data_IF_817161059777
#
_entry.id   IF_817161059777
#
_cell.length_a   1.000
_cell.length_b   1.000
_cell.length_c   1.000
_cell.angle_alpha   90.00
_cell.angle_beta   90.00
_cell.angle_gamma   90.00
#
_symmetry.space_group_name_H-M   'P 1'
#
loop_
_entity.id
_entity.type
_entity.pdbx_description
1 polymer ?
#
# COMPACT_ATOMS: atom_id res chain seq x y z
N UNK A 1 3.18 6.08 -12.47
CA UNK A 1 1.99 6.44 -13.21
C UNK A 1 1.00 6.31 -12.28
N UNK A 2 0.33 7.07 -11.32
CA UNK A 2 -0.21 6.93 -10.21
C UNK A 2 -1.54 6.99 -10.88
N UNK A 3 -2.79 6.53 -11.06
CA UNK A 3 -4.31 7.01 -12.07
C UNK A 3 -5.07 8.02 -10.69
N UNK A 4 -5.46 8.78 -11.05
CA UNK A 4 -5.63 9.65 -10.02
C UNK A 4 -6.85 8.75 -9.23
N UNK A 5 -6.77 8.91 -8.11
CA UNK A 5 -8.21 8.22 -7.53
C UNK A 5 -9.33 8.46 -7.90
N UNK A 6 -10.04 7.40 -8.31
CA UNK A 6 -11.17 7.95 -8.67
C UNK A 6 -11.66 8.68 -6.88
N UNK A 7 -12.18 10.10 -7.15
CA UNK A 7 -12.53 10.87 -6.54
C UNK A 7 -13.76 10.50 -5.54
N UNK A 8 -14.75 9.87 -6.73
CA UNK A 8 -15.76 8.98 -5.58
C UNK A 8 -16.06 7.68 -5.00
N UNK A 9 -14.33 7.18 -5.20
CA UNK A 9 -13.95 6.32 -4.00
C UNK A 9 -13.44 6.84 -3.09
N UNK A 10 -13.24 7.99 -2.90
CA UNK A 10 -11.97 8.76 -1.85
C UNK A 10 -12.98 8.58 -0.53
N UNK A 11 -12.52 7.83 0.74
CA UNK A 11 -13.18 7.59 2.11
C UNK A 11 -12.87 8.93 2.79
N UNK A 12 -11.83 9.67 2.70
CA UNK A 12 -11.01 10.51 3.82
C UNK A 12 -9.23 11.03 3.39
N UNK A 13 -9.63 12.22 3.86
CA UNK A 13 -8.44 12.33 3.55
C UNK A 13 -8.08 13.33 5.07
N UNK A 14 -6.65 12.63 5.44
CA UNK A 14 -6.08 12.75 6.98
C UNK A 14 -4.34 13.26 6.84
N UNK A 15 -4.11 14.17 7.83
CA UNK A 15 -2.50 14.58 8.13
C UNK A 15 -1.90 13.03 7.92
N UNK A 16 -0.34 13.21 7.55
CA UNK A 16 0.26 12.33 7.99
C UNK A 16 0.84 12.22 9.40
N UNK A 17 1.15 11.17 9.90
CA UNK A 17 1.83 11.13 11.12
C UNK A 17 3.40 11.55 10.85
N UNK A 18 3.95 11.99 11.95
CA UNK A 18 5.69 12.41 11.70
C UNK A 18 6.67 11.16 11.25
N UNK A 19 6.19 10.29 11.68
CA UNK A 19 6.77 8.94 11.14
C UNK A 19 6.16 8.60 9.73
N UNK A 20 5.16 9.17 9.31
CA UNK A 20 5.08 9.01 7.97
C UNK A 20 5.94 9.90 7.14
N UNK A 21 5.46 11.05 7.76
CA UNK A 21 5.82 12.38 6.91
C UNK A 21 7.70 11.71 6.41
N UNK A 22 8.67 11.18 7.63
CA UNK A 22 9.92 11.19 7.45
C UNK A 22 10.18 10.32 6.49
N UNK A 23 8.95 8.91 6.99
CA UNK A 23 9.74 7.74 6.05
C UNK A 23 9.06 8.60 4.34
N UNK A 24 8.25 9.06 4.24
CA UNK A 24 7.70 9.46 2.58
C UNK A 24 9.09 10.34 2.19
N UNK A 25 9.15 11.21 2.73
CA UNK A 25 10.49 12.25 2.67
C UNK A 25 11.88 11.11 2.14
N UNK A 26 12.34 10.38 2.97
CA UNK A 26 13.29 9.25 2.63
C UNK A 26 12.90 8.50 1.26
N UNK A 27 11.62 7.98 0.93
CA UNK A 27 11.70 7.56 -0.14
C UNK A 27 11.80 8.36 -1.40
N UNK A 28 11.35 9.52 -1.41
CA UNK A 28 11.52 10.51 -2.31
C UNK A 28 12.95 11.04 -2.87
N UNK A 29 14.32 11.14 -1.68
CA UNK A 29 15.51 11.81 -1.78
C UNK A 29 16.05 10.97 -2.34
N UNK A 30 15.67 9.45 -2.76
CA UNK A 30 16.70 8.67 -2.98
C UNK A 30 16.00 7.66 -4.47
N UNK A 31 15.51 8.29 -5.30
CA UNK A 31 14.98 7.50 -6.46
C UNK A 31 15.88 6.42 -7.02
N UNK A 32 17.17 6.72 -7.24
CA UNK A 32 17.90 5.78 -7.54
C UNK A 32 18.26 4.87 -6.61
N UNK A 33 18.30 4.79 -5.61
CA UNK A 33 18.59 4.09 -4.28
C UNK A 33 17.30 3.06 -4.02
N UNK A 34 17.97 1.47 -3.35
CA UNK A 34 17.17 0.56 -2.98
C UNK A 34 16.13 1.03 -2.20
N UNK A 35 14.88 0.50 -2.45
CA UNK A 35 13.51 1.39 -1.22
C UNK A 35 13.74 0.01 0.08
N UNK A 36 14.50 0.73 0.62
CA UNK A 36 14.66 -0.13 1.85
C UNK A 36 13.25 0.07 2.51
N UNK A 37 12.57 0.46 2.80
CA UNK A 37 11.01 0.28 3.04
C UNK A 37 10.19 -0.40 2.72
N UNK A 38 10.41 -1.13 1.24
CA UNK A 38 9.59 -2.26 0.77
C UNK A 38 9.78 -3.32 2.25
N UNK A 39 8.55 -4.27 2.82
CA UNK A 39 8.83 -5.23 3.34
C UNK A 39 8.52 -6.22 2.44
N UNK A 40 9.30 -7.29 2.40
CA UNK A 40 8.51 -8.63 1.80
C UNK A 40 8.47 -9.79 2.54
N UNK A 41 7.42 -10.99 2.43
CA UNK A 41 7.55 -11.90 2.89
C UNK A 41 6.87 -12.73 2.04
N UNK A 42 7.79 -14.09 2.12
CA UNK A 42 7.72 -15.37 1.40
C UNK A 42 7.06 -16.47 2.27
N UNK A 43 6.36 -17.15 2.20
CA UNK A 43 5.66 -18.30 2.56
C UNK A 43 5.42 -19.31 1.50
N UNK A 44 6.03 -20.64 1.97
CA UNK A 44 5.91 -21.96 1.58
C UNK A 44 4.66 -22.55 1.48
N UNK A 45 3.58 -23.10 0.34
CA UNK A 45 2.48 -23.39 0.64
C UNK A 45 2.90 -25.10 -0.11
N UNK A 46 2.52 -25.59 1.15
CA UNK A 46 2.70 -27.27 0.97
C UNK A 46 1.15 -27.69 0.56
N UNK A 47 1.13 -28.80 -0.49
CA UNK A 47 -0.24 -28.93 -1.15
C UNK A 47 -1.10 -28.53 -2.22
N UNK A 48 -2.30 -28.09 -2.93
CA UNK A 48 -3.06 -27.78 -3.47
C UNK A 48 -2.89 -25.92 -3.36
N UNK A 49 -2.91 -25.03 -3.86
CA UNK A 49 -2.92 -23.93 -3.73
C UNK A 49 -4.72 -23.59 -4.16
N UNK A 50 -5.90 -23.10 -3.99
CA UNK A 50 -7.05 -22.45 -4.13
C UNK A 50 -6.59 -20.75 -4.81
N UNK A 51 -5.76 -20.42 -5.71
CA UNK A 51 -5.83 -19.39 -5.96
C UNK A 51 -7.01 -18.42 -5.98
N UNK A 52 -8.22 -18.83 -6.60
CA UNK A 52 -9.30 -17.63 -6.57
C UNK A 52 -9.81 -17.63 -5.03
N UNK A 53 -9.94 -18.65 -4.21
CA UNK A 53 -9.97 -18.59 -2.98
C UNK A 53 -9.07 -17.78 -2.36
N UNK A 54 -7.94 -17.89 -2.45
CA UNK A 54 -6.94 -16.31 -2.15
C UNK A 54 -6.77 -15.14 -1.96
N UNK A 55 -7.18 -15.11 -3.56
CA UNK A 55 -7.70 -13.45 -3.96
C UNK A 55 -9.06 -13.42 -3.32
N UNK A 56 -9.95 -14.21 -3.28
CA UNK A 56 -11.09 -13.34 -2.36
C UNK A 56 -10.62 -12.95 -1.03
N UNK A 57 -10.38 -13.81 0.12
CA UNK A 57 -9.35 -13.70 1.24
C UNK A 57 -8.45 -12.26 0.93
N UNK A 58 -7.70 -12.00 0.19
CA UNK A 58 -6.69 -10.61 -0.11
C UNK A 58 -7.75 -9.42 -0.43
N UNK A 59 -8.87 -9.57 -1.03
CA UNK A 59 -10.16 -8.52 -1.21
C UNK A 59 -10.70 -8.55 -0.04
N UNK A 60 -11.25 -9.29 0.93
CA UNK A 60 -11.34 -8.97 1.91
C UNK A 60 -10.40 -8.35 3.42
N UNK A 61 -9.45 -8.27 3.09
CA UNK A 61 -8.00 -7.85 3.72
C UNK A 61 -8.10 -6.59 3.13
N UNK A 62 -8.48 -6.22 1.82
CA UNK A 62 -8.29 -4.95 1.46
C UNK A 62 -9.56 -3.94 1.84
N UNK A 63 -10.67 -4.86 1.87
CA UNK A 63 -12.08 -4.23 2.74
C UNK A 63 -11.92 -3.55 3.88
N UNK A 64 -11.08 -4.65 4.68
CA UNK A 64 -11.73 -4.61 5.95
C UNK A 64 -10.31 -3.70 6.55
N UNK A 65 -9.22 -3.30 6.19
CA UNK A 65 -8.33 -2.28 6.29
C UNK A 65 -7.93 -0.93 5.48
N UNK A 66 -8.61 -0.74 6.26
CA UNK A 66 -7.67 1.09 5.28
C UNK A 66 -6.64 1.02 4.85
N UNK A 67 -5.87 1.19 5.88
CA UNK A 67 -4.18 1.39 5.37
C UNK A 67 -3.94 0.39 4.47
N UNK A 68 -4.60 -0.61 3.77
CA UNK A 68 -4.07 -1.53 2.71
C UNK A 68 -4.58 -1.13 1.45
N UNK A 69 -5.42 0.09 1.69
CA UNK A 69 -6.12 1.13 0.63
C UNK A 69 -5.33 2.68 0.77
N UNK A 70 -4.84 2.91 1.42
CA UNK A 70 -4.49 4.48 1.43
C UNK A 70 -3.28 4.97 0.34
N UNK A 71 -3.46 5.83 0.18
CA UNK A 71 -2.49 6.52 -1.08
C UNK A 71 -1.86 7.85 -0.46
N UNK A 72 -0.93 8.36 -0.66
CA UNK A 72 -0.31 9.43 -0.39
C UNK A 72 -0.27 10.58 -1.57
N UNK A 73 -0.61 11.51 -1.32
CA UNK A 73 -0.89 12.75 -2.10
C UNK A 73 0.19 14.04 -1.83
N UNK A 74 0.90 14.59 -2.38
CA UNK A 74 1.62 15.65 -1.99
C UNK A 74 0.94 17.21 -3.07
N UNK A 75 0.72 18.01 -2.29
CA UNK A 75 0.19 18.99 -2.80
C UNK A 75 1.41 19.89 -3.47
N UNK A 76 1.81 19.95 -4.38
CA UNK A 76 2.92 20.75 -4.98
C UNK A 76 2.55 22.50 -4.74
#
# INVERSE_FOLDING_TARGET
>A
MVESADPEQLEDVLPLTPLQEGLLFHAQFDEDAPDIYNVQLAVDVEGGLDAPRLREAAAGLLRRHANLRAAFRQQG
#
